data_IF_666503829509
#
_entry.id   IF_666503829509
#
_cell.length_a   1.000
_cell.length_b   1.000
_cell.length_c   1.000
_cell.angle_alpha   90.00
_cell.angle_beta   90.00
_cell.angle_gamma   90.00
#
_symmetry.space_group_name_H-M   'P 1'
#
loop_
_entity.id
_entity.type
_entity.pdbx_description
1 polymer ?
#
# COMPACT_ATOMS: atom_id res chain seq x y z
N UNK A 1 -2.19 -17.51 -24.27
CA UNK A 1 -2.03 -16.43 -23.64
C UNK A 1 -1.66 -16.61 -21.94
N UNK A 2 -0.93 -15.74 -21.97
CA UNK A 2 0.12 -15.57 -20.60
C UNK A 2 -1.51 -15.35 -19.73
N UNK A 3 -1.72 -15.95 -18.33
CA UNK A 3 -2.83 -15.74 -17.38
C UNK A 3 -2.51 -14.41 -16.98
N UNK A 4 -2.63 -13.50 -17.62
CA UNK A 4 -2.24 -12.09 -16.85
C UNK A 4 -3.15 -11.74 -15.95
N UNK A 5 -2.41 -11.69 -14.33
CA UNK A 5 -2.60 -11.94 -13.14
C UNK A 5 -2.19 -10.24 -12.65
N UNK A 6 -2.78 -8.97 -12.68
CA UNK A 6 -2.43 -7.82 -11.96
C UNK A 6 -3.05 -7.69 -10.42
N UNK A 7 -1.97 -7.00 -9.89
CA UNK A 7 -2.78 -6.60 -8.37
C UNK A 7 -4.19 -5.69 -8.56
N UNK A 8 -5.20 -5.83 -7.46
CA UNK A 8 -5.92 -4.84 -7.34
C UNK A 8 -5.27 -3.58 -6.69
N UNK A 9 -5.53 -2.55 -7.65
CA UNK A 9 -5.32 -1.09 -7.13
C UNK A 9 -4.79 -0.91 -5.80
N UNK A 10 -6.03 -1.35 -4.68
CA UNK A 10 -5.96 -1.22 -3.51
C UNK A 10 -5.13 -2.09 -2.91
N UNK A 11 -4.82 -2.70 -3.16
CA UNK A 11 -3.37 -3.48 -2.56
C UNK A 11 -2.19 -3.18 -3.08
N UNK A 12 -2.00 -2.56 -4.07
CA UNK A 12 -0.76 -1.38 -4.43
C UNK A 12 -0.86 -0.31 -3.61
N UNK A 13 -2.10 0.26 -3.33
CA UNK A 13 -1.83 1.46 -2.15
C UNK A 13 -1.28 1.22 -0.96
N UNK A 14 -2.01 0.06 -0.76
CA UNK A 14 -1.46 -0.70 0.72
C UNK A 14 -0.33 -0.95 0.89
N UNK A 15 0.36 -1.44 -0.42
CA UNK A 15 2.11 -2.09 -0.51
C UNK A 15 2.76 -0.94 -0.24
N UNK A 16 2.51 0.65 -1.22
CA UNK A 16 3.45 1.71 -1.34
C UNK A 16 3.00 2.63 -0.13
N UNK A 17 1.88 2.41 0.19
CA UNK A 17 1.90 3.24 1.67
C UNK A 17 2.71 2.45 2.70
N UNK A 18 2.72 1.19 2.85
CA UNK A 18 3.80 0.33 4.10
C UNK A 18 5.18 0.79 3.72
N UNK A 19 5.42 0.74 2.54
CA UNK A 19 7.20 0.73 2.14
C UNK A 19 7.38 2.32 2.41
N UNK A 20 6.22 3.51 2.42
CA UNK A 20 6.70 4.88 2.82
C UNK A 20 6.52 4.48 4.43
N UNK A 21 5.94 4.31 4.64
CA UNK A 21 5.49 4.15 6.51
C UNK A 21 7.04 3.47 6.78
N UNK A 22 7.70 2.49 6.39
CA UNK A 22 8.60 1.50 6.93
C UNK A 22 9.65 2.15 6.93
N UNK A 23 9.76 3.35 5.94
CA UNK A 23 11.01 4.24 5.22
C UNK A 23 10.72 5.24 6.53
N UNK A 24 9.50 5.67 6.42
CA UNK A 24 9.70 7.12 7.24
C UNK A 24 10.28 6.63 9.03
N UNK A 25 9.70 5.18 9.37
CA UNK A 25 10.04 4.38 10.77
C UNK A 25 11.25 3.89 10.70
N UNK A 26 12.03 3.55 9.66
CA UNK A 26 13.12 2.83 9.80
C UNK A 26 14.59 3.54 9.63
N UNK A 27 15.59 2.99 9.19
CA UNK A 27 16.75 3.37 9.05
C UNK A 27 17.23 2.62 7.90
N UNK A 28 16.35 1.88 6.95
CA UNK A 28 16.93 1.54 5.52
C UNK A 28 16.19 1.75 4.31
N UNK A 29 17.09 1.64 3.46
CA UNK A 29 16.78 2.33 2.35
C UNK A 29 15.41 1.90 1.69
N UNK A 30 14.75 3.13 0.62
CA UNK A 30 13.54 2.76 0.34
C UNK A 30 13.33 1.31 -0.54
N UNK A 31 14.71 1.25 -1.77
CA UNK A 31 15.20 0.20 -2.30
C UNK A 31 15.10 -1.20 -1.48
N UNK A 32 15.49 -1.50 0.21
CA UNK A 32 15.46 -2.71 1.07
C UNK A 32 13.85 -3.17 1.19
N UNK A 33 13.01 -2.25 1.16
CA UNK A 33 11.45 -2.69 1.34
C UNK A 33 10.85 -2.90 -0.17
N UNK A 34 11.08 -2.06 -0.56
CA UNK A 34 10.59 -2.33 -2.15
C UNK A 34 10.70 -4.03 -2.69
N UNK A 35 11.99 -4.22 -2.64
CA UNK A 35 12.81 -5.39 -3.23
C UNK A 35 12.43 -6.32 -2.65
N UNK A 36 12.10 -6.38 -0.98
CA UNK A 36 11.60 -7.53 -0.41
C UNK A 36 10.14 -7.47 -0.22
N UNK A 37 8.93 -6.89 -0.33
CA UNK A 37 7.94 -6.97 -0.55
C UNK A 37 7.57 -7.28 -1.74
N UNK A 38 8.09 -7.06 -3.09
CA UNK A 38 8.34 -7.18 -4.58
C UNK A 38 8.19 -8.44 -4.97
N UNK A 39 9.33 -8.95 -3.93
CA UNK A 39 9.92 -10.89 -4.48
C UNK A 39 8.18 -11.75 -4.02
N UNK A 40 7.75 -11.00 -2.74
CA UNK A 40 6.62 -12.00 -2.62
C UNK A 40 5.31 -11.78 -3.01
N UNK A 41 5.13 -10.16 -3.68
CA UNK A 41 4.07 -9.52 -4.12
C UNK A 41 3.65 -10.73 -5.72
N UNK A 42 4.95 -11.15 -6.35
CA UNK A 42 5.16 -11.13 -7.75
C UNK A 42 4.85 -13.03 -7.60
N UNK A 43 4.75 -13.31 -6.49
CA UNK A 43 3.83 -14.96 -6.25
C UNK A 43 2.57 -14.57 -6.43
N UNK A 44 1.91 -13.38 -6.46
CA UNK A 44 0.72 -13.23 -6.05
C UNK A 44 0.42 -12.63 -7.75
N UNK A 45 0.91 -11.83 -8.80
CA UNK A 45 0.60 -10.92 -8.79
C UNK A 45 1.71 -10.35 -10.42
N UNK A 46 1.41 -10.59 -11.33
CA UNK A 46 2.52 -10.24 -12.29
C UNK A 46 3.21 -8.66 -12.91
N UNK A 47 2.48 -7.76 -12.00
CA UNK A 47 2.91 -6.60 -12.31
C UNK A 47 2.95 -5.53 -10.72
N UNK A 48 4.19 -6.38 -10.01
CA UNK A 48 4.60 -6.30 -8.55
C UNK A 48 5.86 -5.34 -8.77
N UNK A 49 6.83 -5.50 -9.78
CA UNK A 49 7.94 -5.49 -9.89
C UNK A 49 8.36 -4.31 -8.48
N UNK A 50 9.95 -4.62 -8.42
CA UNK A 50 10.60 -3.53 -7.09
C UNK A 50 10.61 -1.84 -7.91
N UNK A 51 10.75 -1.81 -8.92
CA UNK A 51 10.81 -0.58 -9.42
C UNK A 51 9.43 0.10 -9.50
N UNK A 52 8.47 -0.91 -9.69
CA UNK A 52 6.93 0.06 -9.98
C UNK A 52 6.87 0.25 -8.19
N UNK A 53 7.00 -0.46 -7.31
CA UNK A 53 6.49 -0.20 -6.02
C UNK A 53 7.41 1.38 -5.37
N UNK A 54 8.66 1.04 -6.04
CA UNK A 54 9.65 1.76 -5.07
C UNK A 54 9.14 3.57 -5.67
N UNK A 55 9.23 2.99 -7.33
CA UNK A 55 8.36 4.54 -7.62
C UNK A 55 7.07 5.44 -7.50
N UNK A 56 6.76 4.12 -6.46
CA UNK A 56 5.02 4.61 -6.40
C UNK A 56 5.71 5.35 -4.84
N UNK A 57 6.49 4.73 -4.04
CA UNK A 57 6.25 4.93 -2.57
C UNK A 57 7.01 6.51 -2.41
N UNK A 58 8.43 6.35 -3.29
CA UNK A 58 9.24 7.45 -3.47
C UNK A 58 8.31 8.97 -3.95
N UNK A 59 7.49 8.64 -5.18
CA UNK A 59 6.66 9.58 -5.08
C UNK A 59 6.05 10.33 -4.02
N UNK A 60 5.55 8.83 -3.82
CA UNK A 60 4.61 9.43 -2.32
C UNK A 60 5.32 10.27 -1.33
N UNK A 61 6.36 10.04 -0.96
CA UNK A 61 7.22 10.48 -0.08
C UNK A 61 7.82 12.17 -0.17
N UNK A 62 7.78 12.36 -1.97
CA UNK A 62 8.55 13.36 -1.97
C UNK A 62 7.47 14.40 -2.23
N UNK A 63 6.15 14.07 -2.54
CA UNK A 63 4.88 14.59 -2.35
C UNK A 63 4.30 15.18 -0.79
N UNK A 64 4.52 14.50 0.00
CA UNK A 64 4.69 14.80 1.85
C UNK A 64 5.94 15.64 1.89
N UNK A 65 7.04 15.53 1.37
CA UNK A 65 7.78 16.71 1.34
C UNK A 65 7.49 18.02 0.83
N UNK A 66 6.89 18.22 -0.47
CA UNK A 66 6.02 19.21 -1.34
C UNK A 66 5.05 20.13 -0.46
N UNK A 67 4.35 19.21 0.33
CA UNK A 67 3.31 19.81 1.06
C UNK A 67 3.68 20.53 2.00
N UNK A 68 4.89 20.24 3.14
CA UNK A 68 5.63 20.73 4.13
C UNK A 68 4.79 20.64 5.34
N UNK A 69 4.33 19.07 5.47
CA UNK A 69 3.38 18.57 6.53
C UNK A 69 4.17 17.46 7.22
N UNK A 70 4.29 17.77 8.43
CA UNK A 70 5.10 16.92 9.78
C UNK A 70 4.63 15.33 9.53
N UNK A 71 3.83 15.09 9.44
CA UNK A 71 2.98 14.28 9.80
C UNK A 71 2.75 12.92 8.84
N UNK A 72 3.65 12.28 8.39
CA UNK A 72 4.20 11.74 7.27
C UNK A 72 3.38 10.00 7.78
N UNK A 73 4.14 10.15 8.82
CA UNK A 73 3.29 8.85 9.53
C UNK A 73 2.27 8.62 9.44
N UNK A 74 1.40 9.30 10.18
CA UNK A 74 -0.51 9.53 9.76
C UNK A 74 -1.14 9.47 8.66
N UNK A 75 -0.55 10.40 7.60
CA UNK A 75 -0.83 9.83 6.15
C UNK A 75 -0.74 8.49 5.93
N UNK A 76 0.30 8.02 5.97
CA UNK A 76 0.93 6.59 5.52
C UNK A 76 -0.04 5.54 6.51
N UNK A 77 -0.39 5.73 7.39
CA UNK A 77 -1.26 4.89 8.56
C UNK A 77 -2.51 4.89 8.08
N UNK A 78 -3.08 6.40 8.27
CA UNK A 78 -4.47 6.30 7.03
C UNK A 78 -4.60 5.74 6.08
N UNK A 79 -4.05 6.19 4.52
CA UNK A 79 -4.10 5.63 3.55
C UNK A 79 -3.81 4.21 3.47
N UNK A 80 -3.29 3.59 4.39
CA UNK A 80 -3.50 1.96 4.44
C UNK A 80 -4.93 1.72 5.07
N UNK A 81 -4.97 1.97 6.05
CA UNK A 81 -6.42 1.90 6.92
C UNK A 81 -7.43 1.83 5.80
N UNK A 82 -7.49 3.15 5.11
CA UNK A 82 -8.35 3.68 4.23
C UNK A 82 -8.93 2.50 2.97
N UNK A 83 -7.84 2.34 2.50
CA UNK A 83 -7.70 1.51 1.44
C UNK A 83 -7.77 0.34 1.59
N UNK A 84 -7.59 -0.57 3.00
CA UNK A 84 -7.87 -2.06 3.53
C UNK A 84 -9.44 -1.87 3.48
N UNK A 85 -9.94 -1.01 3.87
CA UNK A 85 -11.32 -1.28 4.53
C UNK A 85 -12.63 -0.27 3.90
N UNK A 86 -12.31 0.59 2.34
CA UNK A 86 -13.22 1.35 1.99
C UNK A 86 -12.43 1.16 0.80
N UNK A 87 -13.68 1.42 0.08
CA UNK A 87 -13.41 1.54 -1.39
C UNK A 87 -13.38 3.08 -2.14
N UNK A 88 -13.48 3.40 -3.32
CA UNK A 88 -13.59 4.46 -3.89
C UNK A 88 -14.55 5.73 -3.83
N UNK A 89 -15.91 4.76 -3.61
CA UNK A 89 -16.80 5.37 -3.15
C UNK A 89 -17.38 5.71 -1.29
N UNK A 90 -16.01 5.56 -0.83
CA UNK A 90 -16.19 5.40 1.13
C UNK A 90 -17.30 4.16 1.39
N UNK A 91 -17.15 3.48 0.72
CA UNK A 91 -18.33 2.36 1.66
C UNK A 91 -16.97 1.08 1.80
N UNK A 92 -17.79 0.67 2.72
CA UNK A 92 -16.85 -0.51 3.66
C UNK A 92 -16.57 -1.55 2.82
N UNK A 93 -15.27 -2.13 2.45
CA UNK A 93 -14.80 -2.90 1.45
C UNK A 93 -15.30 -4.25 1.53
N UNK A 94 -15.89 -4.91 0.60
CA UNK A 94 -16.09 -6.58 0.49
C UNK A 94 -15.07 -7.22 0.20
N UNK A 95 -14.69 -7.59 1.64
CA UNK A 95 -13.63 -8.63 1.94
C UNK A 95 -14.32 -10.07 2.13
N UNK A 96 -15.30 -10.90 2.84
CA UNK A 96 -16.01 -12.10 2.72
C UNK A 96 -17.14 -12.30 1.16
N UNK A 97 -16.99 -13.47 1.01
CA UNK A 97 -17.76 -14.24 0.35
C UNK A 97 -17.66 -15.69 -0.57
N UNK A 98 -19.10 -16.39 -0.17
CA UNK A 98 -18.33 -17.88 -0.30
C UNK A 98 -17.49 -17.92 -1.38
N UNK A 99 -17.68 -17.48 -2.81
CA UNK A 99 -17.75 -17.25 -4.05
C UNK A 99 -16.37 -15.86 -3.97
N UNK A 100 -15.70 -15.37 -3.24
CA UNK A 100 -14.87 -14.59 -3.49
C UNK A 100 -13.47 -14.35 -2.54
N UNK A 101 -12.83 -14.34 -3.82
CA UNK A 101 -11.38 -13.96 -2.81
C UNK A 101 -11.30 -12.16 -3.47
N UNK A 102 -10.84 -11.77 -1.97
CA UNK A 102 -10.50 -10.42 -2.10
C UNK A 102 -9.46 -9.74 -2.82
N UNK A 103 -8.35 -10.67 -2.57
CA UNK A 103 -6.87 -10.38 -2.97
C UNK A 103 -7.02 -11.22 -4.58
N UNK A 104 -7.80 -11.68 -4.80
CA UNK A 104 -8.43 -12.48 -6.40
C UNK A 104 -7.75 -11.30 -7.31
N UNK A 105 -6.35 -11.69 -8.30
CA UNK A 105 -5.90 -10.93 -9.28
C UNK A 105 -7.21 -9.96 -10.30
N UNK A 106 -6.45 -9.11 -11.18
CA UNK A 106 -7.79 -8.29 -11.61
C UNK A 106 -6.82 -8.51 -13.05
N UNK A 107 -7.72 -7.80 -14.16
CA UNK A 107 -7.11 -7.25 -16.07
C UNK A 107 -6.91 -6.12 -15.68
N UNK A 108 -6.90 -4.91 -15.00
CA UNK A 108 -6.66 -3.92 -15.36
C UNK A 108 -5.01 -3.71 -14.66
N UNK A 109 -4.14 -3.06 -15.05
CA UNK A 109 -3.12 -2.61 -15.18
C UNK A 109 -2.88 -1.24 -14.22
N UNK A 110 -2.48 -1.29 -12.81
CA UNK A 110 -2.16 -0.01 -12.29
C UNK A 110 -1.26 0.22 -12.45
N UNK A 111 -0.66 1.91 -12.84
CA UNK A 111 0.31 2.20 -12.74
C UNK A 111 1.00 3.08 -11.52
N UNK A 112 2.09 3.38 -11.09
CA UNK A 112 2.90 4.18 -9.88
C UNK A 112 2.12 5.24 -10.24
N UNK A 113 1.73 5.92 -10.83
CA UNK A 113 0.90 7.58 -11.43
C UNK A 113 -0.49 7.72 -10.64
N UNK A 114 -0.66 5.99 -11.06
CA UNK A 114 -2.15 6.12 -10.47
C UNK A 114 -2.68 5.50 -9.05
N UNK A 115 -1.55 5.21 -8.52
CA UNK A 115 -1.23 4.93 -6.86
C UNK A 115 -1.18 6.37 -6.15
N UNK A 116 -0.05 7.48 -6.89
CA UNK A 116 0.21 8.25 -6.10
C UNK A 116 -0.86 9.48 -6.26
N UNK A 117 -1.71 9.36 -7.56
CA UNK A 117 -2.90 10.18 -7.28
C UNK A 117 -3.93 10.01 -5.80
N UNK A 118 -4.08 8.37 -5.97
CA UNK A 118 -5.23 8.19 -4.91
C UNK A 118 -4.71 8.50 -3.27
N UNK A 119 -3.34 8.68 -3.86
CA UNK A 119 -2.38 8.54 -2.12
C UNK A 119 -2.43 10.48 -1.98
N UNK A 120 -2.26 10.92 -2.81
CA UNK A 120 -2.49 12.51 -3.29
C UNK A 120 -3.96 12.55 -2.81
N UNK A 121 -5.38 12.11 -3.26
CA UNK A 121 -6.48 12.83 -2.89
C UNK A 121 -6.94 12.37 -1.47
N UNK A 122 -6.14 11.08 -1.01
CA UNK A 122 -6.68 10.76 0.18
C UNK A 122 -5.87 11.71 1.09
N UNK A 123 -4.70 12.38 1.21
CA UNK A 123 -4.05 13.17 1.94
C UNK A 123 -4.79 14.49 1.75
N UNK A 124 -5.13 14.75 0.85
CA UNK A 124 -6.36 15.95 1.13
C UNK A 124 -7.24 16.19 1.76
N UNK A 125 -8.15 14.36 1.54
CA UNK A 125 -9.37 14.40 2.08
C UNK A 125 -9.09 14.62 3.12
N UNK A 126 -8.09 13.77 4.30
CA UNK A 126 -7.84 13.61 5.82
C UNK A 126 -7.05 15.26 5.94
N UNK A 127 -6.68 15.83 5.51
CA UNK A 127 -6.52 16.98 5.86
C UNK A 127 -7.67 18.06 6.29
N UNK A 128 -8.78 17.85 5.51
CA UNK A 128 -10.20 18.38 5.27
C UNK A 128 -11.40 17.96 5.81
N UNK A 129 -10.64 16.09 6.63
CA UNK A 129 -11.54 15.63 7.23
C UNK A 129 -11.05 14.83 8.11
N UNK A 130 -10.58 14.75 9.60
CA UNK A 130 -9.84 13.80 10.14
C UNK A 130 -10.68 12.62 10.75
N UNK A 131 -11.49 12.23 10.42
CA UNK A 131 -12.64 11.33 10.13
C UNK A 131 -12.27 10.12 9.75
N UNK A 132 -11.25 10.17 8.83
CA UNK A 132 -10.53 9.54 8.00
C UNK A 132 -9.04 9.25 8.58
N UNK A 133 -8.66 9.52 9.70
CA UNK A 133 -7.77 8.96 10.59
C UNK A 133 -7.75 7.57 10.45
N UNK A 134 -6.85 6.96 10.73
CA UNK A 134 -6.75 5.35 11.08
C UNK A 134 -6.66 5.42 12.63
N UNK A 135 -7.59 4.90 13.30
CA UNK A 135 -7.57 4.65 15.01
C UNK A 135 -6.09 4.23 15.55
N UNK A 136 -5.85 4.53 16.18
CA UNK A 136 -4.45 4.18 16.88
C UNK A 136 -4.08 3.04 17.08
N UNK A 137 -4.30 2.40 17.82
CA UNK A 137 -4.65 0.99 17.69
C UNK A 137 -5.07 -0.18 16.67
N UNK A 138 -5.32 0.53 15.53
CA UNK A 138 -5.59 -0.39 14.27
C UNK A 138 -4.34 -1.16 13.54
N UNK A 139 -4.78 -2.20 13.30
CA UNK A 139 -3.80 -3.19 12.22
C UNK A 139 -4.42 -3.99 11.24
N UNK A 140 -3.41 -4.15 10.32
CA UNK A 140 -3.93 -4.94 9.41
C UNK A 140 -4.25 -6.39 9.60
N UNK A 141 -3.03 -6.59 10.73
CA UNK A 141 -3.20 -7.45 11.56
C UNK A 141 -4.65 -8.56 11.84
N UNK A 142 -5.44 -6.75 12.17
CA UNK A 142 -6.93 -7.26 12.51
C UNK A 142 -8.05 -7.72 11.79
N UNK A 143 -7.50 -7.77 10.32
CA UNK A 143 -8.08 -8.19 9.06
C UNK A 143 -7.89 -9.73 8.66
N UNK A 144 -8.43 -10.66 8.97
CA UNK A 144 -7.79 -12.20 8.84
C UNK A 144 -8.03 -12.57 7.23
N UNK A 145 -9.14 -11.57 6.43
CA UNK A 145 -8.81 -12.05 5.13
C UNK A 145 -7.69 -11.32 4.60
N UNK A 146 -7.10 -10.63 5.02
CA UNK A 146 -5.40 -9.94 4.51
C UNK A 146 -4.80 -10.26 5.18
N UNK A 147 -4.34 -11.58 6.01
CA UNK A 147 -3.07 -12.14 6.49
C UNK A 147 -2.47 -12.06 5.65
N UNK A 148 -2.48 -12.50 4.10
CA UNK A 148 -1.38 -13.00 3.06
C UNK A 148 -1.15 -11.82 3.03
N UNK A 149 -1.82 -10.26 3.30
CA UNK A 149 -1.27 -8.87 2.44
C UNK A 149 -0.39 -8.60 4.27
N UNK A 150 -1.08 -8.88 4.67
CA UNK A 150 -0.12 -8.37 6.40
C UNK A 150 0.87 -9.46 6.82
N UNK A 151 1.42 -10.95 6.54
CA UNK A 151 2.71 -11.16 6.43
C UNK A 151 3.52 -10.69 5.31
N UNK A 152 3.47 -10.34 4.08
CA UNK A 152 3.97 -9.52 3.11
C UNK A 152 4.78 -7.86 3.54
N UNK A 153 3.96 -7.31 4.16
CA UNK A 153 4.05 -5.84 4.63
C UNK A 153 4.72 -6.03 6.38
N UNK A 154 4.73 -7.05 7.30
CA UNK A 154 5.76 -6.78 8.05
C UNK A 154 7.02 -7.70 7.91
N UNK A 155 7.37 -8.63 6.56
CA UNK A 155 8.02 -9.12 6.61
C UNK A 155 9.78 -8.31 7.07
N UNK A 156 10.60 -9.08 7.83
CA UNK A 156 11.67 -8.87 8.21
C UNK A 156 12.52 -8.16 7.21
N UNK A 157 13.03 -7.27 7.03
CA UNK A 157 13.80 -6.62 6.07
C UNK A 157 15.16 -5.97 6.56
N UNK A 158 15.88 -6.43 5.50
CA UNK A 158 18.03 -6.08 6.03
C UNK A 158 18.56 -5.12 5.39
N UNK A 159 19.58 -4.60 5.49
CA UNK A 159 20.42 -3.50 4.33
C UNK A 159 20.40 -4.42 3.32
N UNK A 160 20.92 -5.46 3.28
CA UNK A 160 21.41 -6.67 2.13
C UNK A 160 20.29 -6.60 1.17
N UNK A 161 18.80 -6.63 1.83
CA UNK A 161 17.85 -6.58 0.51
C UNK A 161 17.59 -5.38 -0.26
N UNK A 162 18.28 -4.63 -0.14
CA UNK A 162 18.76 -2.90 -1.13
C UNK A 162 19.59 -3.27 -2.34
N UNK A 163 20.18 -4.43 -2.15
CA UNK A 163 21.46 -5.06 -3.73
C UNK A 163 20.46 -5.93 -4.39
#
# INVERSE_FOLDING_TARGET
MENISYAPKWVLNIVCGAIALRFVEGNLPLEAYANKMSTELEKLYSDCSSTKLHSAAEAMLFFLTEIEDDNAIEYCKSFIHYSALFDAANQPRKLKGLFFNPLGPRQELTTSKSILFAFRAFVFRLRINPQYAAPSEWSLADVPELKVLNDILTIEVVFFDAI
#
